data_IF_968621292559
#
_entry.id   IF_968621292559
#
_cell.length_a   1.000
_cell.length_b   1.000
_cell.length_c   1.000
_cell.angle_alpha   90.00
_cell.angle_beta   90.00
_cell.angle_gamma   90.00
#
_symmetry.space_group_name_H-M   'P 1'
#
loop_
_entity.id
_entity.type
_entity.pdbx_description
1 polymer ?
#
# COMPACT_ATOMS: atom_id res chain seq x y z
N UNK A 1 0.30 -14.94 -18.54
CA UNK A 1 -0.34 -13.66 -19.16
C UNK A 1 -1.67 -13.03 -18.77
N UNK A 2 -2.47 -13.76 -18.33
CA UNK A 2 -3.53 -13.20 -17.09
C UNK A 2 -3.32 -12.35 -15.99
N UNK A 3 -2.34 -12.81 -15.47
CA UNK A 3 -1.93 -12.02 -14.18
C UNK A 3 -1.21 -11.16 -14.38
N UNK A 4 -0.16 -10.94 -15.24
CA UNK A 4 0.65 -9.69 -15.85
C UNK A 4 -1.04 -8.67 -16.55
N UNK A 5 -2.08 -9.09 -17.65
CA UNK A 5 -2.61 -8.00 -17.30
C UNK A 5 -3.87 -7.40 -16.09
N UNK A 6 -3.66 -7.95 -15.58
CA UNK A 6 -4.56 -8.38 -13.37
C UNK A 6 -3.70 -6.72 -13.71
N UNK A 7 -2.29 -7.01 -13.20
CA UNK A 7 -1.33 -5.95 -12.54
C UNK A 7 -1.14 -4.09 -13.48
N UNK A 8 -1.18 -5.02 -14.48
CA UNK A 8 -1.00 -3.47 -15.18
C UNK A 8 -2.07 -2.83 -15.51
N UNK A 9 -3.81 -3.36 -15.26
CA UNK A 9 -5.11 -2.81 -15.15
C UNK A 9 -5.22 -2.44 -13.89
N UNK A 10 -4.93 -2.74 -12.84
CA UNK A 10 -4.55 -2.42 -11.45
C UNK A 10 -3.59 -1.29 -11.25
N UNK A 11 -2.49 -1.59 -11.59
CA UNK A 11 -1.68 0.08 -11.58
C UNK A 11 -2.46 1.02 -12.35
N UNK A 12 -2.88 0.89 -13.84
CA UNK A 12 -3.39 1.82 -14.57
C UNK A 12 -4.74 2.71 -13.63
N UNK A 13 -5.92 2.06 -13.29
CA UNK A 13 -6.50 2.60 -12.38
C UNK A 13 -5.93 3.31 -11.15
N UNK A 14 -4.47 2.68 -10.25
CA UNK A 14 -4.06 3.12 -9.30
C UNK A 14 -3.66 4.54 -9.77
N UNK A 15 -3.20 5.00 -10.87
CA UNK A 15 -2.11 5.70 -11.47
C UNK A 15 -3.52 6.94 -11.73
N UNK A 16 -4.79 6.59 -12.25
CA UNK A 16 -5.81 7.24 -12.64
C UNK A 16 -6.48 7.75 -11.72
N UNK A 17 -6.52 7.23 -10.46
CA UNK A 17 -7.15 7.62 -9.07
C UNK A 17 -6.09 8.22 -8.35
N UNK A 18 -5.21 7.98 -8.19
CA UNK A 18 -4.13 9.24 -8.14
C UNK A 18 -4.04 10.68 -8.35
N UNK A 19 -4.07 10.42 -10.16
CA UNK A 19 -4.06 11.71 -10.76
C UNK A 19 -5.29 12.67 -10.25
N UNK A 20 -6.47 11.96 -10.22
CA UNK A 20 -7.58 12.74 -9.89
C UNK A 20 -7.95 12.86 -8.42
N UNK A 21 -7.32 12.42 -7.54
CA UNK A 21 -6.96 13.20 -6.23
C UNK A 21 -6.68 14.31 -6.47
N UNK A 22 -5.01 14.16 -6.88
CA UNK A 22 -4.45 15.77 -7.44
C UNK A 22 -5.47 16.68 -8.20
N UNK A 23 -5.95 16.60 -8.90
CA UNK A 23 -6.75 17.49 -9.59
C UNK A 23 -8.45 17.71 -9.32
N UNK A 24 -8.47 16.90 -8.03
CA UNK A 24 -10.07 17.78 -7.41
C UNK A 24 -9.70 18.72 -6.03
N UNK A 25 -10.23 19.58 -6.32
CA UNK A 25 -10.73 20.43 -5.19
C UNK A 25 -11.50 19.90 -3.94
N UNK A 26 -12.40 19.38 -4.04
CA UNK A 26 -13.26 19.17 -3.07
C UNK A 26 -13.04 18.14 -2.26
N UNK A 27 -12.83 18.27 -0.99
CA UNK A 27 -11.92 17.37 0.39
C UNK A 27 -12.56 16.06 0.10
N UNK A 28 -14.30 16.29 0.40
CA UNK A 28 -15.03 15.45 0.38
C UNK A 28 -14.95 14.14 -0.29
N UNK A 29 -14.74 14.81 -2.08
CA UNK A 29 -14.48 14.04 -3.17
C UNK A 29 -13.24 13.03 -2.70
N UNK A 30 -12.13 14.25 -2.89
CA UNK A 30 -10.96 13.67 -2.32
C UNK A 30 -10.72 12.65 -1.45
N UNK A 31 -11.21 12.36 -0.22
CA UNK A 31 -11.70 11.34 0.68
C UNK A 31 -12.06 9.92 0.27
N UNK A 32 -13.03 10.30 -0.81
CA UNK A 32 -13.81 8.99 -1.40
C UNK A 32 -12.85 8.42 -2.18
N UNK A 33 -12.25 9.38 -3.36
CA UNK A 33 -11.28 8.69 -4.06
C UNK A 33 -10.20 8.01 -3.23
N UNK A 34 -9.84 8.71 -2.35
CA UNK A 34 -8.73 7.43 -1.30
C UNK A 34 -8.80 6.58 -1.03
N UNK A 35 -9.87 6.49 -0.63
CA UNK A 35 -10.75 5.55 -0.19
C UNK A 35 -10.68 4.14 -1.12
N UNK A 36 -11.03 4.44 -2.04
CA UNK A 36 -11.21 3.99 -3.78
C UNK A 36 -9.55 3.44 -3.79
N UNK A 37 -8.62 4.24 -3.75
CA UNK A 37 -7.34 4.11 -4.12
C UNK A 37 -7.04 2.76 -2.99
N UNK A 38 -6.92 2.80 -1.75
CA UNK A 38 -6.45 2.16 -0.86
C UNK A 38 -6.91 0.81 -1.22
N UNK A 39 -8.01 0.56 -1.98
CA UNK A 39 -8.98 -0.60 -2.32
C UNK A 39 -8.47 -1.34 -3.50
N UNK A 40 -8.05 -0.53 -4.53
CA UNK A 40 -7.47 -0.86 -5.36
C UNK A 40 -6.26 -1.39 -4.53
N UNK A 41 -5.28 -0.97 -4.23
CA UNK A 41 -4.25 -1.41 -3.77
C UNK A 41 -4.24 -2.49 -3.00
N UNK A 42 -4.94 -2.48 -2.17
CA UNK A 42 -5.65 -3.66 -1.47
C UNK A 42 -5.59 -4.87 -2.28
N UNK A 43 -6.13 -4.88 -3.66
CA UNK A 43 -6.68 -5.66 -5.13
C UNK A 43 -5.26 -6.09 -5.53
N UNK A 44 -4.16 -5.09 -5.28
CA UNK A 44 -2.90 -5.21 -6.12
C UNK A 44 -2.37 -5.75 -5.27
N UNK A 45 -2.24 -5.76 -3.77
CA UNK A 45 -1.18 -6.99 -2.90
C UNK A 45 -1.56 -8.22 -2.83
N UNK A 46 -3.60 -8.40 -2.99
CA UNK A 46 -4.05 -9.71 -3.26
C UNK A 46 -3.33 -10.58 -4.49
N UNK A 47 -3.68 -10.01 -5.64
CA UNK A 47 -2.66 -10.54 -6.75
C UNK A 47 -0.76 -10.76 -6.70
N UNK A 48 -0.38 -10.10 -5.93
CA UNK A 48 1.00 -10.33 -5.49
C UNK A 48 1.24 -11.36 -4.21
N UNK A 49 0.10 -11.69 -3.94
CA UNK A 49 0.15 -13.36 -2.80
C UNK A 49 0.53 -12.62 -1.27
N UNK A 50 0.14 -11.25 -1.28
CA UNK A 50 0.35 -10.51 -0.29
C UNK A 50 -1.02 -10.29 0.65
N UNK A 51 -1.53 -11.53 0.76
CA UNK A 51 -3.20 -11.54 1.69
C UNK A 51 -2.99 -10.58 2.82
N UNK A 52 -2.24 -10.39 3.65
CA UNK A 52 -2.02 -10.02 5.22
C UNK A 52 -1.67 -8.55 4.92
N UNK A 53 -0.81 -8.17 3.96
CA UNK A 53 -1.12 -6.57 3.66
C UNK A 53 -2.17 -6.23 3.38
N UNK A 54 -2.42 -7.11 2.18
CA UNK A 54 -3.84 -6.22 1.52
C UNK A 54 -5.37 -6.38 2.64
N UNK A 55 -4.89 -7.07 3.92
CA UNK A 55 -6.24 -6.78 4.67
C UNK A 55 -6.04 -5.57 5.32
N UNK A 56 -4.71 -5.51 5.71
CA UNK A 56 -3.99 -4.44 6.64
C UNK A 56 -4.53 -2.73 5.73
N UNK A 57 -4.13 -2.94 4.80
CA UNK A 57 -4.27 -1.66 3.91
C UNK A 57 -5.88 -1.49 3.48
N UNK A 58 -6.44 -2.54 3.10
CA UNK A 58 -8.08 -2.25 3.05
C UNK A 58 -9.19 -1.91 4.38
N UNK A 59 -8.23 -2.55 5.60
CA UNK A 59 -8.94 -2.04 6.91
C UNK A 59 -8.71 -0.67 7.07
N UNK A 60 -7.37 -0.55 7.07
CA UNK A 60 -6.95 0.84 7.86
C UNK A 60 -7.19 2.30 6.85
N UNK A 61 -6.80 1.83 5.67
CA UNK A 61 -6.59 2.88 4.05
C UNK A 61 -8.04 3.44 3.85
N UNK A 62 -8.99 2.18 3.46
CA UNK A 62 -9.77 2.24 2.78
C UNK A 62 -11.26 2.51 4.47
N UNK A 63 -11.17 1.49 5.33
CA UNK A 63 -12.11 1.54 6.40
C UNK A 63 -11.46 2.66 7.41
N UNK A 64 -10.67 2.63 8.22
CA UNK A 64 -10.72 3.78 9.11
C UNK A 64 -10.09 5.27 8.66
N UNK A 65 -9.47 4.98 8.13
CA UNK A 65 -8.58 6.59 7.58
C UNK A 65 -9.54 7.18 6.83
N UNK A 66 -10.57 6.50 6.29
CA UNK A 66 -11.97 7.31 5.28
C UNK A 66 -13.00 7.61 6.14
N UNK A 67 -12.54 6.79 7.37
CA UNK A 67 -13.56 7.40 8.42
C UNK A 67 -13.62 7.85 9.18
N UNK A 68 -12.01 8.71 9.66
CA UNK A 68 -11.89 9.46 10.29
C UNK A 68 -11.61 10.85 9.93
N UNK A 69 -10.96 10.59 8.25
CA UNK A 69 -11.29 12.12 7.50
C UNK A 69 -12.91 12.41 7.10
N UNK A 70 -13.60 11.39 6.82
CA UNK A 70 -15.00 11.68 6.69
C UNK A 70 -15.29 12.75 8.26
N UNK A 71 -15.29 12.39 9.43
CA UNK A 71 -15.35 12.92 10.97
C UNK A 71 -14.96 14.39 10.97
N UNK A 72 -13.69 14.30 10.70
CA UNK A 72 -12.76 15.46 10.90
C UNK A 72 -13.52 16.21 9.65
N UNK A 73 -13.61 15.92 8.04
CA UNK A 73 -14.36 16.90 7.86
C UNK A 73 -15.96 17.67 7.90
N UNK A 74 -16.55 16.90 8.44
CA UNK A 74 -17.73 17.23 9.35
C UNK A 74 -17.67 17.85 10.17
N UNK A 75 -16.98 18.58 11.12
CA UNK A 75 -16.52 19.12 12.09
C UNK A 75 -15.50 20.15 11.65
N UNK A 76 -15.29 20.54 10.48
CA UNK A 76 -14.50 21.17 10.00
C UNK A 76 -15.32 22.01 8.88
N UNK A 77 -15.81 23.68 8.70
CA UNK A 77 -16.48 24.49 7.94
C UNK A 77 -16.20 24.52 6.41
N UNK A 78 -14.96 24.08 5.90
CA UNK A 78 -14.35 24.47 4.62
C UNK A 78 -14.42 23.44 4.01
N UNK A 79 -15.01 23.01 3.33
CA UNK A 79 -14.57 21.73 2.41
C UNK A 79 -14.04 22.18 1.10
N UNK A 80 -13.53 23.21 0.64
CA UNK A 80 -12.58 23.48 -0.34
C UNK A 80 -11.47 23.39 -0.13
N UNK A 81 -10.22 22.86 -0.55
CA UNK A 81 -9.24 23.25 -0.66
C UNK A 81 -8.43 24.53 -1.39
N UNK A 82 -7.83 25.32 -0.62
CA UNK A 82 -7.59 26.56 -0.50
C UNK A 82 -6.12 26.62 -1.59
N UNK A 83 -5.80 27.55 -2.55
CA UNK A 83 -4.71 27.07 -3.67
C UNK A 83 -3.41 27.26 -2.74
N UNK A 84 -2.56 26.67 -2.37
CA UNK A 84 -0.91 27.10 -1.95
C UNK A 84 -0.92 28.61 -2.25
N UNK A 85 -0.40 29.29 -1.28
CA UNK A 85 0.32 30.81 -1.23
C UNK A 85 1.33 30.64 -1.85
N UNK A 86 2.47 29.31 -1.60
CA UNK A 86 3.45 29.27 -2.23
C UNK A 86 3.96 28.58 -3.24
N UNK A 87 5.32 28.43 -3.84
CA UNK A 87 5.11 27.33 -5.37
C UNK A 87 5.75 26.13 -4.20
N UNK A 88 5.37 25.16 -4.46
CA UNK A 88 5.40 24.23 -3.48
C UNK A 88 6.60 23.16 -4.31
N UNK A 89 7.70 23.67 -4.51
CA UNK A 89 9.24 23.05 -4.44
C UNK A 89 9.70 22.38 -3.78
N UNK A 90 9.78 22.52 -1.96
CA UNK A 90 10.68 22.26 -1.71
C UNK A 90 9.69 20.60 -1.60
N UNK A 91 8.23 20.74 -0.85
CA UNK A 91 7.40 19.38 -1.14
C UNK A 91 8.26 18.39 -2.02
N UNK A 92 8.28 18.94 -3.58
CA UNK A 92 8.00 18.35 -4.45
C UNK A 92 9.68 17.64 -4.56
N UNK A 93 10.11 18.53 -4.31
CA UNK A 93 11.90 17.99 -4.26
C UNK A 93 12.38 16.36 -3.62
N UNK A 94 11.05 16.78 -2.20
CA UNK A 94 11.22 15.95 -1.44
C UNK A 94 10.86 14.58 -2.14
N UNK A 95 9.37 14.53 -2.07
CA UNK A 95 8.94 13.90 -2.83
C UNK A 95 9.84 12.61 -4.48
N UNK A 96 10.57 13.46 -5.03
CA UNK A 96 11.07 13.27 -6.12
C UNK A 96 12.30 12.36 -5.58
N UNK A 97 13.30 13.18 -4.47
CA UNK A 97 14.26 12.31 -3.73
C UNK A 97 13.90 11.16 -3.10
N UNK A 98 12.70 11.24 -2.67
CA UNK A 98 12.09 9.96 -2.02
C UNK A 98 11.97 9.36 -2.48
N UNK A 99 11.22 9.06 -3.86
CA UNK A 99 10.31 8.47 -4.78
C UNK A 99 11.99 7.84 -5.96
N UNK A 100 12.98 8.43 -6.35
CA UNK A 100 14.08 8.41 -6.38
C UNK A 100 15.30 7.12 -5.83
N UNK A 101 15.29 7.49 -4.42
CA UNK A 101 15.67 6.20 -3.32
C UNK A 101 14.99 5.12 -3.37
N UNK A 102 13.35 5.40 -3.18
CA UNK A 102 13.08 3.86 -3.46
C UNK A 102 12.83 3.47 -4.63
N UNK A 103 12.87 3.72 -5.97
CA UNK A 103 12.73 3.22 -7.45
C UNK A 103 14.57 2.44 -7.34
N UNK A 104 15.46 3.05 -6.75
CA UNK A 104 16.52 3.06 -6.91
C UNK A 104 17.07 1.28 -6.24
N UNK A 105 15.97 1.62 -4.92
CA UNK A 105 16.13 0.40 -3.63
C UNK A 105 15.67 -0.95 -4.19
N UNK A 106 14.93 -0.63 -5.56
CA UNK A 106 14.16 -1.86 -5.67
C UNK A 106 15.03 -2.49 -7.63
N UNK A 107 15.87 -1.82 -7.45
CA UNK A 107 16.88 -2.37 -8.75
C UNK A 107 17.59 -3.40 -8.34
N UNK A 108 17.99 -4.27 -7.24
CA UNK A 108 18.63 -5.16 -6.62
C UNK A 108 17.54 -6.13 -5.66
N UNK A 109 16.23 -6.04 -6.55
CA UNK A 109 15.06 -6.95 -5.59
C UNK A 109 15.00 -7.78 -6.54
N UNK A 110 15.49 -9.31 -6.54
CA UNK A 110 14.86 -10.69 -7.39
C UNK A 110 13.55 -10.69 -8.05
N UNK A 111 14.11 -10.79 -9.62
CA UNK A 111 12.38 -10.86 -10.44
C UNK A 111 11.24 -11.51 -9.33
N UNK A 112 9.86 -10.96 -9.70
CA UNK A 112 8.58 -12.16 -9.48
C UNK A 112 8.83 -13.35 -9.27
N UNK A 113 8.28 -14.06 -8.80
CA UNK A 113 8.46 -15.58 -8.86
C UNK A 113 9.65 -16.28 -9.00
N UNK A 114 10.45 -15.47 -8.74
CA UNK A 114 12.14 -16.45 -8.85
C UNK A 114 12.15 -17.38 -7.80
N UNK A 115 12.43 -18.73 -7.87
CA UNK A 115 12.57 -19.79 -7.26
C UNK A 115 14.24 -19.27 -6.43
N UNK A 116 15.02 -19.23 -7.40
CA UNK A 116 16.55 -19.31 -6.65
C UNK A 116 16.44 -18.09 -5.85
N UNK A 117 15.30 -16.84 -5.56
CA UNK A 117 15.33 -15.71 -4.85
C UNK A 117 15.93 -15.82 -3.43
N UNK A 118 16.70 -15.18 -2.91
CA UNK A 118 17.66 -15.55 -1.20
C UNK A 118 16.45 -16.10 -0.65
N UNK A 119 15.15 -15.28 -0.37
CA UNK A 119 14.26 -15.21 0.25
C UNK A 119 13.53 -17.20 0.29
N UNK A 120 13.56 -17.34 -1.00
CA UNK A 120 13.62 -18.98 -0.96
C UNK A 120 14.39 -20.23 -0.54
N UNK A 121 15.72 -19.83 -0.65
CA UNK A 121 16.78 -20.42 -0.30
C UNK A 121 17.02 -20.20 1.53
N UNK A 122 17.05 -19.41 2.04
CA UNK A 122 17.68 -18.98 3.41
C UNK A 122 16.39 -18.32 4.21
N UNK A 123 15.72 -17.35 3.93
CA UNK A 123 14.38 -17.09 4.39
C UNK A 123 13.66 -18.04 4.78
N UNK A 124 12.61 -18.91 3.79
CA UNK A 124 11.93 -19.23 3.96
C UNK A 124 11.65 -20.91 5.17
N UNK A 125 13.05 -21.69 4.24
CA UNK A 125 13.11 -22.83 5.05
C UNK A 125 13.25 -22.37 7.06
N UNK A 126 14.26 -21.37 6.84
CA UNK A 126 14.44 -21.06 8.54
C UNK A 126 13.24 -20.33 8.88
N UNK A 127 12.69 -19.60 8.45
CA UNK A 127 10.73 -19.70 9.23
C UNK A 127 10.03 -20.89 9.32
N UNK A 128 9.96 -21.63 8.25
CA UNK A 128 9.33 -23.02 8.69
C UNK A 128 10.44 -23.72 10.23
N UNK A 129 11.58 -23.67 9.80
CA UNK A 129 11.97 -24.75 11.21
C UNK A 129 11.70 -23.89 12.36
N UNK A 130 12.26 -22.42 12.52
CA UNK A 130 11.92 -21.69 13.70
C UNK A 130 10.41 -21.48 14.41
N UNK A 131 9.38 -21.54 13.31
CA UNK A 131 7.98 -21.18 13.07
C UNK A 131 7.01 -22.23 14.16
N UNK A 132 7.47 -23.62 13.56
CA UNK A 132 7.18 -24.84 13.71
C UNK A 132 7.56 -24.74 15.48
N UNK A 133 8.69 -24.45 15.88
CA UNK A 133 9.35 -24.30 17.14
C UNK A 133 8.03 -23.49 18.42
N UNK A 134 7.49 -22.13 17.63
CA UNK A 134 6.79 -20.99 18.14
C UNK A 134 5.50 -21.80 18.10
N UNK A 135 4.82 -22.37 17.18
CA UNK A 135 3.41 -22.91 17.32
C UNK A 135 3.17 -24.68 18.08
N UNK A 136 4.40 -25.02 18.27
CA UNK A 136 4.92 -26.26 19.00
C UNK A 136 5.19 -25.95 20.28
N UNK A 137 4.64 -24.81 21.01
CA UNK A 137 4.50 -24.84 22.73
C UNK A 137 4.70 -26.21 22.97
N UNK A 138 5.53 -26.65 23.76
CA UNK A 138 5.55 -27.97 24.84
C UNK A 138 4.51 -27.80 25.12
N UNK A 139 3.67 -28.88 25.01
CA UNK A 139 2.29 -28.74 25.67
C UNK A 139 3.08 -29.74 27.20
N UNK A 140 2.23 -29.13 27.94
CA UNK A 140 2.23 -29.22 29.63
C UNK A 140 2.83 -30.88 30.09
N UNK A 141 2.22 -31.97 29.15
CA UNK A 141 2.03 -33.23 29.08
C UNK A 141 3.45 -33.54 28.50
N UNK A 142 4.78 -32.87 28.32
CA UNK A 142 5.45 -33.04 27.59
C UNK A 142 6.65 -33.05 28.69
N UNK A 143 6.37 -32.29 29.27
CA UNK A 143 7.44 -32.26 30.22
C UNK A 143 6.90 -33.27 31.68
#
# INVERSE_FOLDING_TARGET
MIDNLLNITLLAFLAITAFAIIRIRNLFAVIKLFGIYSLLSAGLFVVLDAADVAFTEAAVGAGISTVLMLATLALTKNHEEKPPAHRPWLPMIVVLVTGAALVYGTVDIPSFSDSEAPAHKHVAPRYIEEGCLLYTSPSPRDL
#
